data_IF_350768364781
#
_entry.id   IF_350768364781
#
_cell.length_a   1.000
_cell.length_b   1.000
_cell.length_c   1.000
_cell.angle_alpha   90.00
_cell.angle_beta   90.00
_cell.angle_gamma   90.00
#
_symmetry.space_group_name_H-M   'P 1'
#
loop_
_entity.id
_entity.type
_entity.pdbx_description
1 polymer ?
#
# COMPACT_ATOMS: atom_id res chain seq x y z
N UNK A 1 -3.20 19.75 -19.49
CA UNK A 1 -2.73 18.82 -17.85
C UNK A 1 -4.32 18.29 -17.38
N UNK A 2 -4.23 16.97 -17.71
CA UNK A 2 -5.88 16.39 -17.50
C UNK A 2 -5.86 16.67 -15.29
N UNK A 3 -6.64 17.68 -15.55
CA UNK A 3 -7.29 18.10 -14.36
C UNK A 3 -7.83 16.84 -13.51
N UNK A 4 -7.38 15.54 -13.06
CA UNK A 4 -7.82 14.60 -11.90
C UNK A 4 -8.37 15.36 -11.16
N UNK A 5 -9.84 15.41 -10.72
CA UNK A 5 -9.86 16.07 -9.61
C UNK A 5 -9.41 15.43 -8.39
N UNK A 6 -8.19 15.78 -7.79
CA UNK A 6 -7.45 15.14 -6.69
C UNK A 6 -8.57 15.35 -5.04
N UNK A 7 -9.11 13.69 -5.26
CA UNK A 7 -9.62 13.02 -3.86
C UNK A 7 -8.59 12.71 -3.06
N UNK A 8 -7.21 13.15 -2.58
CA UNK A 8 -6.39 13.20 -2.60
C UNK A 8 -6.13 12.67 -0.75
N UNK A 9 -7.92 12.86 -0.10
CA UNK A 9 -8.08 12.29 1.02
C UNK A 9 -7.66 11.02 1.82
N UNK A 10 -8.11 9.93 0.87
CA UNK A 10 -7.47 8.97 1.17
C UNK A 10 -5.77 9.01 0.95
N UNK A 11 -5.19 9.48 0.23
CA UNK A 11 -3.73 9.70 0.07
C UNK A 11 -2.99 10.03 1.18
N UNK A 12 -3.95 11.12 2.10
CA UNK A 12 -2.97 12.24 2.89
C UNK A 12 -2.91 11.39 4.42
N UNK A 13 -4.66 10.57 4.50
CA UNK A 13 -4.27 9.63 5.21
C UNK A 13 -3.38 8.61 5.27
N UNK A 14 -3.07 7.79 4.43
CA UNK A 14 -2.05 6.59 4.23
C UNK A 14 -0.49 7.08 4.03
N UNK A 15 -0.23 8.41 3.48
CA UNK A 15 0.91 9.14 3.18
C UNK A 15 0.73 10.57 4.04
N UNK A 16 0.84 10.93 5.25
CA UNK A 16 0.81 12.21 5.66
C UNK A 16 1.91 13.15 5.34
N UNK A 17 3.35 12.56 5.23
CA UNK A 17 4.51 12.50 5.08
C UNK A 17 5.06 13.23 3.61
N UNK A 18 3.61 13.11 2.99
CA UNK A 18 3.98 13.00 1.26
C UNK A 18 5.26 12.71 0.38
N UNK A 19 5.88 11.30 0.79
CA UNK A 19 6.73 10.52 0.28
C UNK A 19 6.50 10.11 -0.68
N UNK A 20 7.72 9.83 -1.97
CA UNK A 20 6.96 9.51 -3.00
C UNK A 20 8.34 8.96 -3.88
N UNK A 21 8.44 7.69 -4.71
CA UNK A 21 7.13 6.86 -4.67
C UNK A 21 6.70 6.32 -3.42
N UNK A 22 5.03 5.82 -3.57
CA UNK A 22 4.62 5.07 -2.61
C UNK A 22 3.94 3.96 -3.30
N UNK A 23 4.15 2.79 -2.65
CA UNK A 23 3.44 1.69 -3.39
C UNK A 23 2.71 0.88 -2.24
N UNK A 24 1.08 0.33 -2.27
CA UNK A 24 0.26 -0.05 -1.79
C UNK A 24 0.08 -1.28 -2.00
N UNK A 25 -0.44 -2.02 -1.47
CA UNK A 25 -1.21 -3.48 -1.75
C UNK A 25 -3.15 -3.62 -1.15
N UNK A 26 -4.00 -3.59 -2.12
CA UNK A 26 -5.28 -3.10 -1.50
C UNK A 26 -6.13 -4.80 -1.49
N UNK A 27 -6.41 -5.28 -1.01
CA UNK A 27 -7.14 -6.46 -0.16
C UNK A 27 -8.18 -6.62 -1.14
N UNK A 28 -8.65 -7.37 -2.32
CA UNK A 28 -9.71 -7.61 -3.01
C UNK A 28 -11.48 -7.26 -2.48
N UNK A 29 -11.50 -7.21 -1.19
CA UNK A 29 -12.41 -6.68 -0.97
C UNK A 29 -12.57 -4.84 -0.66
N UNK A 30 -11.71 -4.26 -1.40
CA UNK A 30 -11.12 -2.76 -1.05
C UNK A 30 -11.05 -2.33 0.30
N UNK A 31 -11.11 -3.16 1.54
CA UNK A 31 -11.39 -2.75 3.28
C UNK A 31 -10.33 -2.14 3.50
N UNK A 32 -9.27 -3.16 3.34
CA UNK A 32 -7.97 -3.08 3.54
C UNK A 32 -7.01 -2.86 2.77
N UNK A 33 -6.08 -1.72 3.38
CA UNK A 33 -4.83 -1.65 2.73
C UNK A 33 -3.43 -1.57 3.09
N UNK A 34 -2.33 -1.99 2.61
CA UNK A 34 -1.48 -2.26 2.88
C UNK A 34 0.59 -1.64 2.68
N UNK A 35 0.75 -0.87 3.16
CA UNK A 35 2.03 -0.31 2.58
C UNK A 35 3.01 -1.47 2.17
N UNK A 36 3.08 -0.98 0.77
CA UNK A 36 4.64 -2.45 0.24
C UNK A 36 5.80 -1.33 0.13
N UNK A 37 5.67 0.30 -0.26
CA UNK A 37 6.80 0.44 -0.41
C UNK A 37 6.55 2.33 0.10
N UNK A 38 7.74 2.91 0.58
CA UNK A 38 7.77 4.05 0.70
C UNK A 38 8.87 4.71 0.16
N UNK A 39 9.43 5.61 -0.44
CA UNK A 39 10.25 5.48 -1.22
C UNK A 39 10.91 4.88 -2.37
N UNK A 40 12.13 5.05 -2.64
CA UNK A 40 12.97 4.29 -3.76
C UNK A 40 13.23 2.65 -3.14
N UNK A 41 12.95 1.75 -2.84
CA UNK A 41 13.26 0.31 -2.72
C UNK A 41 13.77 -0.61 -3.67
N UNK A 42 14.70 -1.61 -2.93
CA UNK A 42 14.99 -2.51 -3.80
C UNK A 42 14.03 -3.55 -4.18
N UNK A 43 13.84 -4.36 -5.36
CA UNK A 43 12.83 -5.16 -5.75
C UNK A 43 12.93 -6.01 -5.08
N UNK A 44 13.77 -6.69 -4.21
CA UNK A 44 13.87 -8.25 -3.47
C UNK A 44 12.63 -7.63 -2.20
N UNK A 45 13.02 -6.08 -1.66
CA UNK A 45 12.54 -5.47 -0.51
C UNK A 45 10.58 -5.23 -1.01
N UNK A 46 10.27 -5.12 -2.17
CA UNK A 46 9.21 -5.20 -2.80
C UNK A 46 8.32 -6.39 -2.17
N UNK A 47 9.20 -7.23 -2.75
CA UNK A 47 9.02 -9.29 -2.77
C UNK A 47 8.52 -9.18 -1.39
N UNK A 48 9.71 -9.07 -0.33
CA UNK A 48 9.56 -9.66 0.60
C UNK A 48 8.47 -8.90 2.11
N UNK A 49 8.12 -7.48 0.83
CA UNK A 49 6.59 -7.14 2.24
C UNK A 49 5.55 -7.56 1.18
N UNK A 50 5.71 -7.84 -0.28
CA UNK A 50 4.56 -8.89 -0.39
C UNK A 50 4.10 -9.98 0.43
N UNK A 51 4.79 -10.85 0.42
CA UNK A 51 4.95 -12.06 1.18
C UNK A 51 4.84 -11.99 2.65
N UNK A 52 5.05 -10.81 3.13
CA UNK A 52 5.14 -10.43 4.73
C UNK A 52 3.13 -10.25 4.57
N UNK A 53 2.62 -9.28 3.92
CA UNK A 53 1.01 -9.19 4.12
C UNK A 53 0.19 -10.19 3.39
N UNK A 54 1.01 -10.89 2.58
CA UNK A 54 0.33 -12.44 1.95
C UNK A 54 0.02 -13.41 3.10
N UNK A 55 0.86 -13.83 4.04
CA UNK A 55 1.09 -14.06 5.11
C UNK A 55 0.33 -13.73 6.04
N UNK A 56 0.35 -12.06 6.67
CA UNK A 56 -1.09 -11.73 7.59
C UNK A 56 -2.29 -12.09 7.55
N UNK A 57 -2.84 -11.83 6.23
CA UNK A 57 -4.00 -11.84 5.64
C UNK A 57 -4.68 -13.16 5.75
N UNK A 58 -3.73 -14.02 5.45
CA UNK A 58 -4.40 -15.59 5.49
C UNK A 58 -3.92 -16.11 6.95
N UNK A 59 -3.14 -15.69 7.79
CA UNK A 59 -3.37 -15.49 9.13
C UNK A 59 -4.56 -14.91 9.66
N UNK A 60 -5.46 -14.15 9.64
CA UNK A 60 -6.61 -13.26 9.95
C UNK A 60 -7.93 -14.15 9.23
N UNK A 61 -7.52 -14.58 8.07
CA UNK A 61 -8.46 -15.70 7.09
C UNK A 61 -9.18 -17.25 8.32
N UNK A 62 -7.66 -17.05 9.10
CA UNK A 62 -7.98 -18.93 9.42
C UNK A 62 -8.32 -18.95 11.11
N UNK A 63 -8.83 -17.60 11.45
CA UNK A 63 -9.10 -17.28 12.85
C UNK A 63 -10.65 -16.40 12.70
#
# INVERSE_FOLDING_TARGET
MLAVSKNNELLNKLNPEHVVPVLYSVASDGKKIYSVARGIISENKIIDNILAIDRYYHKLETR
#
